data_IF_876782235961
#
_entry.id   IF_876782235961
#
_cell.length_a   1.000
_cell.length_b   1.000
_cell.length_c   1.000
_cell.angle_alpha   90.00
_cell.angle_beta   90.00
_cell.angle_gamma   90.00
#
_symmetry.space_group_name_H-M   'P 1'
#
loop_
_entity.id
_entity.type
_entity.pdbx_description
1 polymer ?
#
# COMPACT_ATOMS: atom_id res chain seq x y z
N UNK A 1 -49.36 -8.26 -6.98
CA UNK A 1 -47.96 -7.07 -7.18
C UNK A 1 -46.97 -7.23 -6.05
N UNK A 2 -46.64 -8.75 -5.19
CA UNK A 2 -45.74 -8.51 -4.27
C UNK A 2 -45.09 -9.82 -4.29
N UNK A 3 -45.05 -10.19 -5.59
CA UNK A 3 -43.68 -11.65 -5.59
C UNK A 3 -42.17 -11.26 -6.68
N UNK A 4 -42.04 -9.53 -7.30
CA UNK A 4 -41.07 -9.07 -7.66
C UNK A 4 -39.89 -8.69 -6.94
N UNK A 5 -40.07 -8.61 -5.45
CA UNK A 5 -38.77 -8.13 -4.83
C UNK A 5 -38.00 -9.21 -3.56
N UNK A 6 -38.56 -10.47 -3.90
CA UNK A 6 -37.72 -11.57 -3.44
C UNK A 6 -36.64 -12.16 -4.05
N UNK A 7 -36.90 -11.94 -5.67
CA UNK A 7 -35.94 -12.39 -6.19
C UNK A 7 -34.83 -11.44 -6.61
N UNK A 8 -34.28 -10.44 -6.11
CA UNK A 8 -32.96 -9.38 -6.21
C UNK A 8 -32.13 -9.62 -4.92
N UNK A 9 -32.42 -10.41 -3.72
CA UNK A 9 -31.98 -10.50 -2.63
C UNK A 9 -31.18 -12.11 -2.67
N UNK A 10 -31.41 -13.43 -3.75
CA UNK A 10 -30.97 -14.20 -3.88
C UNK A 10 -29.84 -14.27 -4.76
N UNK A 11 -30.01 -13.21 -5.67
CA UNK A 11 -28.38 -13.22 -6.82
C UNK A 11 -27.65 -12.15 -6.21
N UNK A 12 -27.57 -11.62 -5.21
CA UNK A 12 -26.74 -10.80 -4.70
C UNK A 12 -25.90 -11.37 -4.29
N UNK A 13 -25.74 -13.15 -3.34
CA UNK A 13 -24.91 -13.30 -2.40
C UNK A 13 -24.44 -14.29 -3.28
N UNK A 14 -24.56 -14.94 -4.88
CA UNK A 14 -23.95 -15.77 -4.92
C UNK A 14 -23.04 -15.42 -5.87
N UNK A 15 -22.68 -13.96 -6.61
CA UNK A 15 -21.86 -13.36 -7.10
C UNK A 15 -20.15 -13.30 -6.36
N UNK A 16 -20.33 -12.92 -5.11
CA UNK A 16 -19.34 -12.72 -4.18
C UNK A 16 -18.60 -13.99 -3.67
N UNK A 17 -19.39 -15.14 -3.63
CA UNK A 17 -18.44 -16.11 -3.50
C UNK A 17 -17.89 -16.58 -4.87
N UNK A 18 -18.39 -16.41 -5.66
CA UNK A 18 -17.67 -17.15 -7.26
C UNK A 18 -16.39 -15.98 -7.13
N UNK A 19 -16.46 -14.83 -7.34
CA UNK A 19 -15.55 -13.66 -7.05
C UNK A 19 -14.37 -13.44 -6.08
N UNK A 20 -14.54 -13.97 -4.96
CA UNK A 20 -13.57 -14.52 -4.08
C UNK A 20 -12.64 -15.03 -4.58
N UNK A 21 -12.84 -16.50 -5.27
CA UNK A 21 -11.83 -17.71 -5.89
C UNK A 21 -11.59 -17.33 -7.42
N UNK A 22 -11.62 -16.00 -7.84
CA UNK A 22 -10.95 -16.37 -9.31
C UNK A 22 -10.24 -14.85 -8.79
N UNK A 23 -10.43 -14.05 -7.80
CA UNK A 23 -9.25 -12.57 -7.75
C UNK A 23 -8.95 -12.55 -6.68
N UNK A 24 -8.73 -13.85 -5.71
CA UNK A 24 -8.31 -13.58 -4.35
C UNK A 24 -9.39 -12.47 -3.40
N UNK A 25 -10.27 -12.33 -3.70
CA UNK A 25 -11.02 -11.77 -2.91
C UNK A 25 -11.19 -10.31 -3.31
N UNK A 26 -10.07 -9.83 -4.53
CA UNK A 26 -10.19 -8.10 -4.58
C UNK A 26 -11.36 -7.64 -5.63
N UNK A 27 -11.91 -6.48 -5.56
CA UNK A 27 -12.82 -6.01 -6.54
C UNK A 27 -12.00 -5.40 -7.53
N UNK A 28 -13.07 -5.88 -8.89
CA UNK A 28 -12.25 -5.55 -10.19
C UNK A 28 -12.99 -4.49 -10.77
N UNK A 29 -13.50 -3.12 -10.22
CA UNK A 29 -14.15 -2.19 -9.99
C UNK A 29 -13.17 -0.99 -10.51
N UNK A 30 -12.52 -0.76 -11.27
CA UNK A 30 -11.70 0.46 -11.65
C UNK A 30 -11.93 1.64 -10.87
N UNK A 31 -10.70 2.04 -10.04
CA UNK A 31 -11.24 2.86 -9.37
C UNK A 31 -12.01 4.55 -9.84
N UNK A 32 -12.37 5.20 -9.83
CA UNK A 32 -13.51 5.92 -9.98
C UNK A 32 -12.22 7.62 -9.31
N UNK A 33 -12.57 9.12 -10.47
CA UNK A 33 -12.08 10.06 -9.97
C UNK A 33 -12.64 10.58 -8.40
N UNK A 34 -14.16 10.34 -8.15
CA UNK A 34 -13.67 10.85 -6.61
C UNK A 34 -13.27 9.81 -5.60
N UNK A 35 -12.44 8.49 -6.14
CA UNK A 35 -11.69 7.66 -5.72
C UNK A 35 -10.13 8.60 -5.02
N UNK A 36 -9.56 8.82 -6.75
CA UNK A 36 -8.37 9.40 -6.59
C UNK A 36 -8.91 10.68 -5.60
N UNK A 37 -9.45 11.54 -5.68
CA UNK A 37 -9.71 12.45 -4.76
C UNK A 37 -9.87 12.23 -2.69
N UNK A 38 -10.11 11.23 -2.93
CA UNK A 38 -10.58 10.86 -1.54
C UNK A 38 -8.91 10.15 -0.85
N UNK A 39 -8.18 9.59 -1.66
CA UNK A 39 -6.89 8.96 -1.55
C UNK A 39 -6.14 10.68 -1.69
N UNK A 40 -5.95 11.11 -2.74
CA UNK A 40 -5.58 12.78 -2.21
C UNK A 40 -5.65 13.46 -1.06
N UNK A 41 -6.70 13.56 -0.94
CA UNK A 41 -7.55 14.14 0.65
C UNK A 41 -6.70 13.29 1.94
N UNK A 42 -6.84 12.09 1.94
CA UNK A 42 -5.96 11.41 2.71
C UNK A 42 -4.30 11.64 3.02
N UNK A 43 -3.79 11.78 1.82
CA UNK A 43 -2.21 11.81 1.51
C UNK A 43 -1.83 13.22 2.05
N UNK A 44 -3.01 14.20 1.97
CA UNK A 44 -2.63 15.64 2.63
C UNK A 44 -2.09 16.34 0.94
N UNK A 45 -2.92 17.17 0.79
CA UNK A 45 -2.63 17.53 -0.67
C UNK A 45 -1.71 18.96 -1.09
N UNK A 46 -0.98 19.39 -0.20
CA UNK A 46 -0.02 20.11 -0.28
C UNK A 46 1.17 20.29 -0.83
N UNK A 47 2.04 18.51 -0.85
CA UNK A 47 3.15 18.63 -1.53
C UNK A 47 3.11 17.36 -1.87
N UNK A 48 2.80 16.77 -3.16
CA UNK A 48 3.26 15.87 -3.44
C UNK A 48 4.00 15.52 -4.74
N UNK A 49 5.10 14.70 -5.26
CA UNK A 49 6.01 14.75 -6.12
C UNK A 49 5.84 13.72 -6.90
N UNK A 50 5.50 14.30 -8.14
CA UNK A 50 5.81 13.00 -9.09
C UNK A 50 6.61 13.45 -10.70
N UNK A 51 6.62 12.48 -11.41
CA UNK A 51 7.48 12.09 -12.77
C UNK A 51 6.41 11.84 -13.73
N UNK A 52 6.53 12.54 -15.16
CA UNK A 52 5.93 12.02 -15.98
C UNK A 52 6.53 10.65 -16.82
N UNK A 53 7.11 10.22 -17.11
CA UNK A 53 7.52 9.12 -17.29
C UNK A 53 8.59 8.29 -16.94
N UNK A 54 9.19 7.12 -17.63
CA UNK A 54 10.15 6.63 -17.04
C UNK A 54 12.08 7.05 -17.54
N UNK A 55 11.70 8.18 -18.47
CA UNK A 55 12.54 8.77 -19.01
C UNK A 55 14.03 9.05 -17.75
N UNK A 56 14.42 8.25 -16.72
CA UNK A 56 15.48 8.27 -16.18
C UNK A 56 16.76 8.47 -15.99
N UNK A 57 16.55 8.68 -17.37
CA UNK A 57 18.55 8.99 -18.15
C UNK A 57 19.08 10.38 -17.75
N UNK A 58 18.14 11.09 -18.17
CA UNK A 58 18.04 12.56 -17.63
C UNK A 58 18.07 13.20 -16.39
N UNK A 59 17.07 12.40 -15.51
CA UNK A 59 16.48 13.09 -14.18
C UNK A 59 16.78 12.33 -13.01
N UNK A 60 18.11 11.95 -13.13
CA UNK A 60 18.91 11.30 -12.20
C UNK A 60 19.57 12.00 -10.86
N UNK A 61 19.43 12.31 -9.86
CA UNK A 61 20.49 13.21 -9.08
C UNK A 61 21.56 11.83 -8.03
N UNK A 62 22.41 12.46 -8.09
CA UNK A 62 23.16 11.74 -6.69
C UNK A 62 22.54 12.03 -5.46
N UNK A 63 22.18 10.90 -4.39
CA UNK A 63 21.98 11.35 -3.45
C UNK A 63 22.96 11.59 -2.60
N UNK A 64 23.38 11.72 -1.11
CA UNK A 64 24.32 12.32 -0.38
C UNK A 64 25.11 11.39 0.11
N UNK A 65 24.24 9.87 -0.55
CA UNK A 65 25.02 8.30 -0.14
C UNK A 65 25.67 7.88 -1.45
N UNK A 66 25.85 8.92 -2.16
CA UNK A 66 26.03 8.37 -3.48
C UNK A 66 25.36 7.93 -4.58
N UNK A 67 24.24 7.23 -4.11
CA UNK A 67 23.58 6.63 -5.25
C UNK A 67 22.51 7.35 -5.69
N UNK A 68 22.60 7.01 -7.24
CA UNK A 68 21.25 7.58 -7.84
C UNK A 68 19.92 7.18 -7.75
N UNK A 69 19.06 8.95 -7.46
CA UNK A 69 17.70 8.48 -7.34
C UNK A 69 16.86 8.99 -8.42
N UNK A 70 16.01 8.36 -8.94
CA UNK A 70 14.93 9.61 -9.51
C UNK A 70 14.57 10.59 -9.29
N UNK A 71 14.64 11.73 -10.35
CA UNK A 71 14.40 13.18 -10.26
C UNK A 71 13.12 13.50 -9.88
N UNK A 72 12.03 13.66 -9.01
CA UNK A 72 11.19 13.73 -8.71
C UNK A 72 10.54 15.40 -8.34
N UNK A 73 9.83 16.03 -9.00
CA UNK A 73 9.63 17.73 -9.10
C UNK A 73 8.26 17.76 -8.48
N UNK A 74 7.98 19.07 -7.46
CA UNK A 74 7.37 19.39 -6.43
C UNK A 74 5.73 19.39 -7.98
N UNK A 75 4.78 18.99 -7.68
CA UNK A 75 3.88 18.82 -8.83
C UNK A 75 2.45 19.06 -7.99
N UNK A 76 1.27 20.40 -9.19
CA UNK A 76 -0.07 20.18 -8.18
C UNK A 76 -0.77 19.66 -8.73
N UNK A 77 -2.00 19.11 -8.13
CA UNK A 77 -3.09 18.08 -7.94
C UNK A 77 -3.66 18.03 -9.38
N UNK A 78 -3.60 19.19 -10.15
CA UNK A 78 -4.20 19.21 -11.87
C UNK A 78 -3.07 19.05 -12.59
N UNK A 79 -1.67 19.09 -12.39
CA UNK A 79 -0.58 17.88 -13.06
C UNK A 79 -0.12 16.28 -12.37
N UNK A 80 -0.68 15.83 -11.46
CA UNK A 80 -0.79 14.81 -11.41
C UNK A 80 -1.29 13.77 -12.51
N UNK A 81 -2.26 13.89 -12.97
CA UNK A 81 -3.24 13.09 -13.79
C UNK A 81 -2.08 13.04 -14.69
N UNK A 82 -1.34 13.94 -15.15
CA UNK A 82 0.11 13.57 -16.37
C UNK A 82 1.30 12.94 -15.43
N UNK A 83 1.55 12.55 -14.36
CA UNK A 83 2.66 11.82 -13.77
C UNK A 83 2.04 10.22 -13.69
N UNK A 84 3.39 9.38 -14.47
CA UNK A 84 3.01 7.88 -13.93
C UNK A 84 3.41 7.66 -12.81
N UNK A 85 4.35 8.05 -12.12
CA UNK A 85 5.31 7.58 -11.14
C UNK A 85 5.14 8.79 -9.84
N UNK A 86 4.88 8.85 -8.95
CA UNK A 86 4.30 9.55 -7.66
C UNK A 86 4.88 9.17 -6.60
N UNK A 87 5.71 9.88 -5.61
CA UNK A 87 5.96 9.88 -4.19
C UNK A 87 4.77 10.34 -3.24
N UNK A 88 4.21 9.11 -2.82
CA UNK A 88 3.06 9.24 -2.15
C UNK A 88 3.08 9.56 -0.89
N UNK A 89 4.45 9.67 -0.49
CA UNK A 89 4.41 10.11 1.27
C UNK A 89 4.89 11.32 0.79
N UNK A 90 4.84 12.59 2.06
CA UNK A 90 4.98 13.55 2.07
C UNK A 90 6.59 13.67 2.74
N UNK A 91 6.89 15.01 3.00
CA UNK A 91 8.14 15.06 3.76
C UNK A 91 7.62 14.88 5.45
N UNK A 92 6.93 15.16 5.71
CA UNK A 92 5.91 15.43 7.15
C UNK A 92 5.58 14.16 7.81
N UNK A 93 5.04 13.57 6.94
CA UNK A 93 4.01 12.33 6.83
C UNK A 93 4.24 11.16 6.58
N UNK A 94 4.10 10.29 6.33
CA UNK A 94 3.52 8.45 5.60
C UNK A 94 2.43 8.14 6.31
N UNK A 95 1.28 8.45 5.45
CA UNK A 95 -0.06 8.37 5.29
C UNK A 95 -0.34 7.01 4.59
N UNK A 96 0.33 6.30 4.10
CA UNK A 96 0.12 4.78 3.06
C UNK A 96 1.80 4.21 3.50
N UNK A 97 1.21 2.91 3.33
CA UNK A 97 2.22 1.78 3.13
C UNK A 97 2.27 1.31 1.80
N UNK A 98 3.18 1.06 1.15
CA UNK A 98 3.44 0.72 -0.67
C UNK A 98 4.09 -0.77 -0.76
N UNK A 99 3.32 -1.88 -1.00
CA UNK A 99 4.44 -2.94 -1.37
C UNK A 99 4.49 -2.95 -3.32
N UNK A 100 5.62 -2.99 -3.24
CA UNK A 100 5.80 -3.30 -4.69
C UNK A 100 5.96 -4.58 -4.85
N UNK A 101 5.31 -5.65 -5.63
CA UNK A 101 5.14 -7.46 -5.49
C UNK A 101 5.43 -7.36 -7.34
N UNK A 102 6.35 -7.71 -7.15
CA UNK A 102 7.52 -8.21 -8.82
C UNK A 102 6.70 -9.62 -9.25
N UNK A 103 6.47 -10.51 -8.40
CA UNK A 103 5.78 -11.51 -8.79
C UNK A 103 5.22 -11.65 -10.96
N UNK A 104 5.04 -11.59 -11.38
CA UNK A 104 4.81 -11.40 -12.66
C UNK A 104 3.35 -12.21 -12.96
N UNK A 105 2.46 -12.12 -13.45
CA UNK A 105 1.08 -12.31 -13.71
C UNK A 105 0.69 -12.02 -15.08
N UNK A 106 -0.49 -12.41 -15.58
CA UNK A 106 -0.53 -12.37 -17.20
C UNK A 106 -1.01 -10.92 -17.68
N UNK A 107 -1.19 -10.51 -18.87
CA UNK A 107 -1.36 -9.45 -19.61
C UNK A 107 -2.48 -8.83 -19.59
N UNK A 108 -2.83 -7.62 -19.41
CA UNK A 108 -4.20 -7.30 -19.32
C UNK A 108 -4.41 -6.28 -17.97
N UNK A 109 -3.99 -6.22 -17.06
CA UNK A 109 -4.28 -5.25 -16.11
C UNK A 109 -4.95 -5.42 -14.75
N UNK A 110 -5.89 -6.54 -14.89
CA UNK A 110 -7.13 -6.83 -14.28
C UNK A 110 -6.89 -7.67 -13.22
N UNK A 111 -7.73 -7.59 -11.78
CA UNK A 111 -6.97 -8.72 -10.74
C UNK A 111 -7.21 -9.88 -11.37
N UNK A 112 -7.87 -10.76 -12.51
CA UNK A 112 -7.60 -11.97 -12.74
C UNK A 112 -6.63 -12.32 -13.38
N UNK A 113 -5.81 -11.89 -13.56
CA UNK A 113 -4.76 -11.53 -14.52
C UNK A 113 -3.19 -11.74 -13.40
N UNK A 114 -3.30 -11.30 -12.57
CA UNK A 114 -2.59 -11.43 -10.97
C UNK A 114 -1.85 -12.95 -10.90
N UNK A 115 -0.70 -12.91 -10.69
CA UNK A 115 -0.08 -14.25 -10.23
C UNK A 115 -1.28 -14.57 -9.40
N UNK A 116 -1.10 -16.03 -8.92
CA UNK A 116 -2.21 -16.89 -7.96
C UNK A 116 -1.55 -17.06 -6.87
N UNK A 117 -0.45 -16.98 -6.50
CA UNK A 117 0.34 -16.88 -5.46
C UNK A 117 -0.36 -15.51 -4.57
N UNK A 118 0.12 -14.29 -5.39
CA UNK A 118 -0.42 -13.11 -5.33
C UNK A 118 -1.92 -13.10 -4.75
N UNK A 119 -2.76 -13.95 -5.84
CA UNK A 119 -4.17 -13.77 -5.38
C UNK A 119 -3.99 -14.37 -3.81
N UNK A 120 -4.06 -15.84 -3.86
CA UNK A 120 -4.01 -16.59 -2.85
C UNK A 120 -3.53 -15.95 -1.38
N UNK A 121 -2.14 -14.99 -1.73
CA UNK A 121 -2.03 -14.14 -0.14
C UNK A 121 -2.97 -12.75 0.05
N UNK A 122 -3.25 -12.18 -1.64
CA UNK A 122 -4.37 -11.49 -1.09
C UNK A 122 -5.57 -11.49 -0.65
N UNK A 123 -6.26 -12.69 -0.60
CA UNK A 123 -7.12 -13.59 0.07
C UNK A 123 -7.57 -14.09 1.10
N UNK A 124 -6.03 -14.34 1.44
CA UNK A 124 -5.29 -14.55 2.83
C UNK A 124 -5.54 -13.49 4.03
N UNK A 125 -4.76 -12.05 3.54
CA UNK A 125 -4.55 -10.59 4.09
C UNK A 125 -6.84 -10.09 4.16
N UNK A 126 -6.62 -10.77 3.47
CA UNK A 126 -8.59 -9.96 3.26
C UNK A 126 -9.29 -10.71 3.97
N UNK A 127 -9.40 -12.11 4.37
CA UNK A 127 -10.17 -12.81 5.70
C UNK A 127 -9.71 -12.47 6.60
N UNK A 128 -8.47 -11.94 7.18
CA UNK A 128 -8.00 -11.32 8.39
C UNK A 128 -8.56 -9.66 8.66
N UNK A 129 -9.37 -9.12 7.39
CA UNK A 129 -9.51 -7.96 7.57
C UNK A 129 -8.14 -6.62 7.37
N UNK A 130 -7.42 -6.99 6.60
CA UNK A 130 -6.26 -6.65 7.02
C UNK A 130 -5.76 -6.50 5.62
N UNK A 131 -6.71 -6.66 4.33
CA UNK A 131 -6.53 -6.58 2.72
C UNK A 131 -5.90 -5.27 2.56
N UNK A 132 -5.65 -4.45 1.50
CA UNK A 132 -4.67 -3.54 0.70
C UNK A 132 -6.13 -2.48 0.58
N UNK A 133 -6.07 -1.21 0.65
CA UNK A 133 -6.60 -0.61 0.18
C UNK A 133 -7.04 -0.39 -1.18
N UNK A 134 -6.05 -0.32 -1.63
CA UNK A 134 -5.85 0.12 -3.25
C UNK A 134 -4.86 -1.14 -4.10
N UNK A 135 -5.17 -1.45 -5.41
CA UNK A 135 -4.32 -2.30 -6.05
C UNK A 135 -4.54 -1.55 -7.45
N UNK A 136 -2.53 -1.44 -7.76
CA UNK A 136 -2.65 -1.31 -9.40
C UNK A 136 -1.75 -2.11 -9.93
N UNK A 137 -2.15 -2.62 -10.93
CA UNK A 137 -1.55 -3.44 -11.73
C UNK A 137 -0.90 -3.33 -13.17
N UNK A 138 0.09 -4.30 -13.30
CA UNK A 138 0.65 -3.69 -14.80
C UNK A 138 -0.09 -4.29 -15.81
N UNK A 139 -0.57 -3.46 -16.83
CA UNK A 139 -1.15 -4.46 -17.77
C UNK A 139 -0.43 -5.16 -18.68
N UNK A 140 0.90 -4.85 -19.08
CA UNK A 140 2.12 -5.75 -19.86
C UNK A 140 2.64 -6.71 -19.06
N UNK A 141 2.83 -7.13 -17.74
CA UNK A 141 3.26 -7.96 -16.88
C UNK A 141 2.81 -8.55 -15.89
N UNK A 142 1.47 -8.31 -15.15
CA UNK A 142 1.12 -8.61 -14.36
C UNK A 142 1.53 -8.38 -12.78
N UNK A 143 2.92 -8.15 -12.84
CA UNK A 143 3.16 -7.16 -11.28
C UNK A 143 1.85 -6.33 -11.08
N UNK A 144 2.10 -6.06 -9.82
CA UNK A 144 1.58 -5.26 -9.05
C UNK A 144 1.82 -4.28 -7.97
N UNK A 145 1.48 -3.45 -7.61
CA UNK A 145 1.25 -2.51 -6.12
C UNK A 145 0.23 -2.40 -5.39
N UNK A 146 0.33 -2.77 -4.05
CA UNK A 146 -0.89 -2.62 -3.08
C UNK A 146 -0.37 -1.10 -2.70
N UNK A 147 -1.30 -0.89 -1.68
CA UNK A 147 -1.37 0.22 -1.38
C UNK A 147 -2.51 0.26 0.76
N UNK A 148 -1.57 0.19 1.31
CA UNK A 148 -3.10 0.09 2.63
C UNK A 148 -2.79 2.12 3.33
N UNK A 149 -3.81 2.55 3.36
CA UNK A 149 -4.21 3.71 3.87
C UNK A 149 -3.77 3.31 5.25
N UNK A 150 -2.85 4.23 5.87
CA UNK A 150 -2.48 4.17 7.90
C UNK A 150 -2.73 5.83 8.24
N UNK A 151 -2.73 5.68 9.48
CA UNK A 151 -2.94 6.69 10.36
C UNK A 151 -1.66 7.34 10.18
N UNK A 152 -1.54 9.19 9.84
CA UNK A 152 -0.39 9.47 9.07
C UNK A 152 0.80 9.05 10.14
N UNK A 153 1.82 8.57 9.49
CA UNK A 153 3.20 9.05 10.89
C UNK A 153 3.79 9.88 10.39
N UNK A 154 4.57 10.69 11.93
CA UNK A 154 5.23 11.54 11.39
C UNK A 154 6.25 10.90 10.96
N UNK A 155 7.33 11.87 9.68
CA UNK A 155 8.08 11.08 9.19
C UNK A 155 9.49 12.64 9.83
N UNK A 156 10.34 12.46 10.86
CA UNK A 156 11.41 13.18 10.91
C UNK A 156 12.68 12.54 10.08
N UNK A 157 13.58 13.76 10.02
CA UNK A 157 14.55 13.91 9.06
C UNK A 157 15.53 12.77 9.39
N UNK A 158 15.94 12.21 10.23
CA UNK A 158 16.55 11.17 10.74
C UNK A 158 15.99 9.46 10.42
N UNK A 159 14.52 9.28 10.42
CA UNK A 159 13.57 8.48 10.19
C UNK A 159 13.57 7.22 11.31
N UNK A 160 14.59 7.69 12.54
CA UNK A 160 14.70 6.72 13.85
C UNK A 160 13.27 7.39 15.44
N UNK A 161 12.36 7.87 14.53
CA UNK A 161 11.35 7.66 15.26
C UNK A 161 10.46 6.72 15.59
N UNK A 162 9.82 6.07 17.05
CA UNK A 162 9.23 4.47 17.16
C UNK A 162 8.50 4.37 15.84
N UNK A 163 7.67 5.33 15.39
CA UNK A 163 6.03 5.61 14.40
C UNK A 163 6.88 4.75 13.16
N UNK A 164 8.10 5.63 12.74
CA UNK A 164 8.75 5.49 11.86
C UNK A 164 9.09 4.10 11.34
N UNK A 165 10.02 3.56 13.16
CA UNK A 165 10.78 1.95 12.98
C UNK A 165 9.02 0.57 12.97
N UNK A 166 8.03 1.60 13.59
CA UNK A 166 6.89 0.64 13.79
C UNK A 166 6.31 0.59 12.06
N UNK A 167 6.22 1.16 11.23
CA UNK A 167 5.83 1.74 9.47
C UNK A 167 6.71 1.07 8.89
N UNK A 168 8.24 0.97 9.35
CA UNK A 168 9.19 -0.24 8.42
C UNK A 168 9.08 -1.15 9.02
N UNK A 169 8.70 -1.94 10.13
CA UNK A 169 8.39 -3.11 10.49
C UNK A 169 7.06 -3.38 9.72
N UNK A 170 5.98 -2.72 9.88
CA UNK A 170 4.95 -3.49 8.78
C UNK A 170 5.00 -3.87 7.53
N UNK A 171 5.99 -2.66 6.92
CA UNK A 171 6.17 -2.92 5.33
C UNK A 171 7.17 -4.00 5.17
N UNK A 172 7.78 -4.49 5.73
CA UNK A 172 9.10 -5.28 5.60
C UNK A 172 7.81 -6.41 5.70
N UNK A 173 7.44 -6.75 6.57
CA UNK A 173 6.80 -7.97 6.77
C UNK A 173 5.79 -8.15 6.23
N UNK A 174 4.81 -7.16 5.65
CA UNK A 174 3.89 -7.31 4.36
C UNK A 174 4.17 -7.75 3.10
N UNK A 175 5.56 -7.00 2.66
CA UNK A 175 6.61 -7.39 1.78
C UNK A 175 7.10 -8.69 1.44
N UNK A 176 7.59 -8.94 2.97
CA UNK A 176 8.16 -10.55 2.93
C UNK A 176 7.14 -11.68 2.61
N UNK A 177 5.97 -11.55 2.97
CA UNK A 177 4.61 -11.95 3.11
C UNK A 177 4.03 -12.04 1.45
N UNK A 178 4.25 -10.76 1.01
CA UNK A 178 4.04 -10.68 -1.03
C UNK A 178 4.16 -11.02 -1.56
N UNK A 179 6.17 -11.43 -1.18
CA UNK A 179 7.05 -11.10 -2.18
C UNK A 179 7.89 -10.30 -3.03
N UNK A 180 7.50 -9.18 -1.76
CA UNK A 180 8.10 -7.58 -2.75
C UNK A 180 9.22 -7.39 -3.39
N UNK A 181 9.92 -6.52 -4.06
CA UNK A 181 10.90 -6.02 -4.36
C UNK A 181 11.94 -5.54 -2.97
N UNK A 182 12.83 -6.17 -3.40
CA UNK A 182 13.77 -5.62 -1.80
C UNK A 182 14.16 -4.38 -2.42
N UNK A 183 14.42 -3.83 -3.50
CA UNK A 183 15.61 -2.77 -3.99
C UNK A 183 14.11 -1.28 -4.17
N UNK A 184 12.62 -1.73 -3.89
CA UNK A 184 11.70 -0.99 -4.21
C UNK A 184 12.06 0.24 -3.24
N UNK A 185 12.22 1.03 -3.43
CA UNK A 185 12.38 2.84 -3.17
C UNK A 185 10.28 3.37 -2.92
N UNK A 186 10.26 3.28 -1.67
CA UNK A 186 9.40 4.06 -1.40
C UNK A 186 8.77 5.42 -1.75
N UNK A 187 10.04 6.04 -2.34
CA UNK A 187 10.11 7.02 -2.50
C UNK A 187 9.72 7.56 -4.55
N UNK A 188 8.92 6.52 -4.71
CA UNK A 188 8.92 5.75 -6.38
C UNK A 188 7.57 4.78 -7.27
N UNK A 189 6.49 5.31 -6.25
CA UNK A 189 5.65 4.31 -6.94
C UNK A 189 4.89 4.71 -7.90
N UNK A 190 4.25 4.01 -8.66
CA UNK A 190 3.01 3.89 -9.99
C UNK A 190 2.20 5.01 -9.43
N UNK A 191 1.48 6.10 -10.24
CA UNK A 191 0.64 6.73 -9.77
C UNK A 191 -0.69 6.39 -10.08
N UNK A 192 -1.77 6.10 -9.01
CA UNK A 192 -3.10 5.99 -8.96
C UNK A 192 -4.02 7.08 -9.77
N UNK A 193 -2.86 8.28 -9.32
CA UNK A 193 -3.58 9.66 -10.29
C UNK A 193 -3.71 9.70 -11.97
N UNK A 194 -2.74 8.97 -12.19
CA UNK A 194 -2.72 9.02 -13.92
C UNK A 194 -4.04 8.91 -14.33
N UNK A 195 -4.41 9.72 -15.70
CA UNK A 195 -4.86 9.66 -16.60
C UNK A 195 -4.57 9.84 -18.10
N UNK A 196 -3.61 9.33 -18.36
CA UNK A 196 -2.95 9.40 -19.73
C UNK A 196 -3.02 8.10 -19.99
N UNK A 197 -2.10 7.73 -21.29
CA UNK A 197 -2.48 7.08 -22.60
C UNK A 197 -0.87 5.53 -22.55
N UNK A 198 -0.67 6.12 -21.17
CA UNK A 198 0.71 4.96 -21.43
C UNK A 198 0.21 3.60 -21.26
N UNK A 199 0.99 2.81 -22.17
CA UNK A 199 0.58 1.25 -22.55
C UNK A 199 0.88 0.94 -21.04
N UNK A 200 1.98 1.32 -20.19
CA UNK A 200 2.54 0.85 -18.63
C UNK A 200 2.09 1.78 -18.11
N UNK A 201 1.25 2.21 -18.29
CA UNK A 201 -0.07 2.80 -16.67
C UNK A 201 -0.50 1.62 -15.98
N UNK A 202 -0.69 1.60 -14.75
CA UNK A 202 -0.98 0.70 -14.06
C UNK A 202 -2.41 0.87 -13.88
N UNK A 203 -3.72 0.05 -14.08
CA UNK A 203 -4.19 0.15 -13.97
C UNK A 203 -5.08 -0.01 -12.22
N UNK A 204 -6.16 0.94 -11.53
CA UNK A 204 -5.68 0.68 -10.76
C UNK A 204 -7.12 0.57 -9.77
N UNK A 205 -7.37 -0.28 -9.02
CA UNK A 205 -8.50 -0.70 -8.31
C UNK A 205 -8.22 -0.53 -6.57
N UNK A 206 -9.85 0.27 -6.09
CA UNK A 206 -9.86 0.56 -5.21
C UNK A 206 -10.66 -0.71 -4.44
N UNK A 207 -9.95 -0.81 -2.99
CA UNK A 207 -10.32 -1.98 -2.38
C UNK A 207 -11.77 -1.65 -1.19
N UNK A 208 -11.07 -0.76 -0.51
CA UNK A 208 -11.69 0.03 0.56
C UNK A 208 -11.25 1.39 0.65
N UNK A 209 -12.03 2.05 2.38
CA UNK A 209 -11.58 2.96 2.40
C UNK A 209 -11.19 3.13 4.14
N UNK A 210 -10.71 1.93 4.52
CA UNK A 210 -10.17 1.39 5.97
C UNK A 210 -9.04 1.99 6.18
N UNK A 211 -8.93 3.52 7.00
CA UNK A 211 -7.53 3.39 7.83
C UNK A 211 -7.35 3.09 8.58
N UNK A 212 -6.19 2.32 8.82
CA UNK A 212 -5.36 1.29 10.26
C UNK A 212 -4.10 1.97 10.67
N UNK A 213 -3.90 1.52 12.18
CA UNK A 213 -3.19 1.86 12.70
C UNK A 213 -2.01 0.90 12.37
N UNK A 214 -0.82 1.71 12.23
CA UNK A 214 0.34 1.04 12.24
C UNK A 214 0.72 -0.29 13.08
N UNK A 215 0.33 0.05 14.46
CA UNK A 215 0.84 -1.34 15.04
C UNK A 215 0.04 -2.24 14.87
N UNK A 216 -1.66 -2.03 14.97
CA UNK A 216 -3.02 -2.91 14.57
C UNK A 216 -2.66 -4.01 13.51
N UNK A 217 -2.45 -3.14 12.66
CA UNK A 217 -2.19 -4.27 11.05
C UNK A 217 -0.48 -4.86 11.11
N UNK A 218 0.73 -4.33 12.05
CA UNK A 218 1.59 -5.43 12.26
C UNK A 218 1.27 -6.30 13.45
N UNK A 219 0.37 -6.16 14.27
CA UNK A 219 0.23 -7.11 15.36
C UNK A 219 -0.44 -8.11 14.78
N UNK A 220 -1.66 -7.70 13.65
CA UNK A 220 -2.40 -8.77 12.54
C UNK A 220 -1.28 -9.75 11.79
N UNK A 221 -0.68 -9.11 11.19
CA UNK A 221 0.66 -9.66 10.49
C UNK A 221 1.47 -10.62 11.33
N UNK A 222 2.13 -10.63 12.72
CA UNK A 222 2.83 -10.90 13.00
C UNK A 222 2.26 -12.21 13.64
N UNK A 223 0.93 -12.53 13.76
CA UNK A 223 -0.14 -13.67 14.09
C UNK A 223 -0.22 -14.52 12.99
N UNK A 224 -0.24 -13.79 11.39
CA UNK A 224 -0.72 -14.68 10.77
C UNK A 224 0.80 -15.40 10.33
N UNK A 225 1.80 -14.80 10.30
CA UNK A 225 3.31 -14.96 10.47
C UNK A 225 3.44 -16.11 11.33
N UNK A 226 3.04 -16.27 12.33
CA UNK A 226 3.43 -16.94 13.51
C UNK A 226 5.13 -16.26 13.99
N UNK A 227 5.16 -15.04 13.97
CA UNK A 227 6.11 -14.48 14.61
C UNK A 227 5.93 -13.62 16.16
N UNK A 228 4.38 -13.47 16.45
CA UNK A 228 3.96 -13.35 17.39
C UNK A 228 5.36 -13.76 18.83
N UNK A 229 6.23 -14.88 18.78
CA UNK A 229 6.71 -14.97 19.69
C UNK A 229 8.22 -14.07 20.14
N UNK A 230 8.53 -13.25 19.03
CA UNK A 230 9.59 -12.58 19.26
C UNK A 230 9.34 -10.77 19.33
N UNK A 231 7.82 -10.29 19.97
CA UNK A 231 7.71 -9.47 21.04
C UNK A 231 8.51 -9.68 22.43
N UNK A 232 9.70 -8.89 22.58
CA UNK A 232 10.68 -8.69 24.10
C UNK A 232 9.15 -8.28 24.93
N UNK A 233 9.04 -9.72 26.20
CA UNK A 233 7.36 -9.54 26.74
C UNK A 233 7.64 -7.78 27.50
N UNK A 234 6.38 -7.54 27.31
CA UNK A 234 7.19 -6.30 28.27
C UNK A 234 7.36 -6.03 29.55
N UNK A 235 8.63 -5.27 29.86
CA UNK A 235 8.63 -5.94 30.94
C UNK A 235 7.87 -4.84 32.11
N UNK A 236 6.74 -5.50 32.72
CA UNK A 236 5.82 -5.13 33.36
C UNK A 236 6.65 -4.09 34.79
N UNK A 237 6.43 -2.88 34.68
CA UNK A 237 7.37 -2.74 36.18
C UNK A 237 5.67 -2.26 36.98
N UNK A 238 5.87 -2.81 38.29
CA UNK A 238 5.37 -2.76 39.89
C UNK A 238 4.79 -1.32 40.33
N UNK A 239 6.01 -0.69 39.75
CA UNK A 239 6.27 0.88 40.31
C UNK A 239 6.95 2.00 39.14
N UNK A 240 6.48 3.25 39.52
CA UNK A 240 7.43 4.00 38.58
C UNK A 240 9.00 4.52 38.94
N UNK A 241 8.93 3.71 39.93
CA UNK A 241 10.42 4.32 40.72
C UNK A 241 11.32 2.97 39.98
N UNK A 242 10.57 1.47 39.65
CA UNK A 242 11.47 0.43 38.95
C UNK A 242 11.43 1.04 37.45
N UNK A 243 11.12 1.27 36.55
CA UNK A 243 11.10 1.64 35.24
C UNK A 243 11.90 2.83 35.39
N UNK A 244 12.39 3.92 35.98
CA UNK A 244 13.24 4.93 36.33
C UNK A 244 14.54 4.03 36.62
N UNK A 245 14.49 2.81 37.61
CA UNK A 245 16.21 2.45 37.56
C UNK A 245 16.33 1.50 36.47
N UNK A 246 15.47 0.88 35.81
CA UNK A 246 15.64 0.29 34.68
C UNK A 246 15.94 0.79 33.46
N UNK A 247 15.22 2.24 33.53
CA UNK A 247 16.37 2.85 32.38
C UNK A 247 17.62 3.77 32.44
N UNK A 248 17.85 3.74 33.96
CA UNK A 248 19.07 4.50 34.55
C UNK A 248 20.52 3.07 34.31
N UNK A 249 20.16 2.10 34.42
CA UNK A 249 21.03 1.12 33.99
C UNK A 249 21.26 0.68 32.48
N UNK A 250 20.73 1.08 31.61
CA UNK A 250 21.29 0.92 30.32
C UNK A 250 21.67 2.55 29.89
#
# INVERSE_FOLDING_TARGET
MIMSLLNDSINGTSRHAYDLNLYGGLDDTPAAHFDREALLAHLGREVLHGSRGRDFASAYITTTAGTRAPRMYRVTSKALGKCEYVQLTNKQYAAVLVVDIDLPGDPGGHPINLNEQVKKKFAQLIARHIGPAWVGINPISGKCQALWLIDPVYANKQGQSPAMTLLAAATHTLGEWLGHDSHFSHRFSRSPFYTGDSPTAYKWYRQNHVVRRVGDLLTELRRMTGQEQYGKPRQQFSSGRELINAVRTR
#
